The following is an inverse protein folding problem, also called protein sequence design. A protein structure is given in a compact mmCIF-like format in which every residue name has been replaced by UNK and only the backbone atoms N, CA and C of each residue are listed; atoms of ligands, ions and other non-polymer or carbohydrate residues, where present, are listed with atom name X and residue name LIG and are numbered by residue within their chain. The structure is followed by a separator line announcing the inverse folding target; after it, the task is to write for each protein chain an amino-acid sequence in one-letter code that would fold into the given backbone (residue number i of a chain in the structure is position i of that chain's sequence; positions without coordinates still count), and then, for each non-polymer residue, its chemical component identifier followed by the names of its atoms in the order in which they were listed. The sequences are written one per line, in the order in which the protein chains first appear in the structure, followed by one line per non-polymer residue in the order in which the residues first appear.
data_IF_676319013389
#
_entry.id   IF_676319013389
#
_cell.length_a   1.000
_cell.length_b   1.000
_cell.length_c   1.000
_cell.angle_alpha   90.00
_cell.angle_beta   90.00
_cell.angle_gamma   90.00
#
_symmetry.space_group_name_H-M   'P 1'
#
loop_
_entity.id
_entity.type
_entity.pdbx_description
1 polymer ?
#
# COMPACT_ATOMS: atom_id res chain seq x y z
N UNK A 1 -13.70 6.96 -0.96
CA UNK A 1 -12.81 6.65 -1.73
C UNK A 1 -11.47 7.08 -1.26
N UNK A 2 -10.72 5.93 -1.51
CA UNK A 2 -8.83 6.17 -0.58
C UNK A 2 -8.28 7.63 -1.27
N UNK A 3 -7.70 8.06 -0.74
CA UNK A 3 -6.90 9.25 -0.73
C UNK A 3 -5.65 9.22 -2.16
N UNK A 4 -5.69 7.76 -2.58
CA UNK A 4 -4.52 7.75 -3.47
C UNK A 4 -4.73 6.70 -4.40
N UNK A 5 -5.04 6.73 -5.56
CA UNK A 5 -5.48 6.23 -6.94
C UNK A 5 -4.20 4.75 -6.70
N UNK A 6 -4.44 3.84 -7.32
CA UNK A 6 -3.01 2.54 -7.70
C UNK A 6 -3.93 2.05 -8.73
N UNK A 7 -2.73 1.08 -9.31
CA UNK A 7 -2.85 0.11 -10.49
C UNK A 7 -3.61 -1.19 -9.74
N UNK A 8 -4.91 -1.48 -10.48
CA UNK A 8 -5.40 -2.69 -10.52
C UNK A 8 -6.81 -2.40 -10.23
N UNK A 9 -7.60 -2.58 -9.01
CA UNK A 9 -8.93 -2.25 -9.48
C UNK A 9 -9.52 -1.51 -7.60
N UNK A 10 -9.52 -0.72 -7.97
CA UNK A 10 -10.64 0.45 -7.25
C UNK A 10 -11.81 0.15 -6.14
N UNK A 11 -11.65 -0.29 -5.14
CA UNK A 11 -12.83 -0.62 -4.39
C UNK A 11 -13.69 0.58 -4.66
N UNK A 12 -14.95 0.83 -5.09
CA UNK A 12 -15.71 1.41 -4.81
C UNK A 12 -17.44 0.57 -3.88
N UNK A 13 -17.59 1.19 -2.62
CA UNK A 13 -18.70 1.18 -1.90
C UNK A 13 -20.15 1.87 -2.30
N UNK A 14 -20.92 1.42 -2.51
CA UNK A 14 -21.92 1.87 -3.06
C UNK A 14 -23.18 1.64 -1.27
N UNK A 15 -23.38 2.52 -1.25
CA UNK A 15 -24.93 2.31 0.22
C UNK A 15 -25.75 2.95 -0.56
N UNK A 16 -26.94 1.97 -0.52
CA UNK A 16 -28.42 2.22 -1.25
C UNK A 16 -29.34 2.22 -0.91
N UNK A 17 -30.02 3.44 -0.32
CA UNK A 17 -30.79 3.44 0.45
C UNK A 17 -32.49 4.06 -0.40
N UNK A 18 -33.77 3.24 -0.07
CA UNK A 18 -35.14 3.80 -0.54
C UNK A 18 -35.17 5.47 -0.83
N UNK A 19 -35.53 5.88 -1.98
CA UNK A 19 -35.90 7.67 -1.80
C UNK A 19 -36.95 8.00 -0.73
N UNK A 20 -38.14 7.21 -0.88
CA UNK A 20 -39.67 7.49 0.08
C UNK A 20 -39.66 6.55 0.84
N UNK A 21 -39.71 6.45 1.86
CA UNK A 21 -40.18 5.76 3.23
C UNK A 21 -38.56 5.15 3.72
N UNK A 22 -38.58 4.21 4.86
CA UNK A 22 -37.70 3.72 5.59
C UNK A 22 -37.09 2.30 5.26
N UNK A 23 -38.11 1.81 4.06
CA UNK A 23 -37.87 0.52 3.82
C UNK A 23 -37.67 0.44 1.98
N UNK A 24 -37.05 -0.47 1.42
CA UNK A 24 -37.74 -0.76 -0.25
C UNK A 24 -39.16 -1.57 0.00
N UNK A 25 -39.71 -1.12 -1.02
CA UNK A 25 -41.39 -1.56 -0.50
C UNK A 25 -41.57 -2.72 -1.66
N UNK A 26 -40.04 -3.53 -2.00
CA UNK A 26 -40.52 -4.58 -3.27
C UNK A 26 -38.99 -4.85 -2.97
N UNK A 27 -38.83 -6.28 -3.79
CA UNK A 27 -37.49 -6.59 -4.19
C UNK A 27 -36.95 -5.77 -5.51
N UNK A 28 -36.09 -5.67 -6.02
CA UNK A 28 -35.34 -4.66 -7.00
C UNK A 28 -34.28 -5.12 -7.55
N UNK A 29 -34.12 -5.46 -8.65
CA UNK A 29 -33.24 -5.46 -9.49
C UNK A 29 -32.32 -4.13 -9.95
N UNK A 30 -31.31 -3.55 -9.43
CA UNK A 30 -30.78 -2.58 -10.20
C UNK A 30 -29.51 -2.28 -11.15
N UNK A 31 -29.72 -2.19 -12.31
CA UNK A 31 -28.85 -1.91 -13.21
C UNK A 31 -27.58 -0.78 -12.96
N UNK A 32 -26.41 -0.87 -12.46
CA UNK A 32 -25.26 0.12 -12.52
C UNK A 32 -24.38 0.38 -13.28
N UNK A 33 -23.93 1.68 -14.11
CA UNK A 33 -23.36 1.72 -15.20
C UNK A 33 -22.34 3.03 -14.52
N UNK A 34 -21.04 2.29 -13.93
CA UNK A 34 -19.93 2.94 -13.60
C UNK A 34 -18.70 4.05 -14.75
N UNK A 35 -18.74 5.26 -14.70
CA UNK A 35 -18.33 5.49 -15.76
C UNK A 35 -17.00 6.51 -15.03
N UNK A 36 -15.97 5.96 -15.22
CA UNK A 36 -14.55 6.54 -14.59
C UNK A 36 -13.99 7.42 -15.78
N UNK A 37 -13.78 8.74 -15.66
CA UNK A 37 -12.97 9.44 -17.24
C UNK A 37 -11.86 10.29 -16.69
N UNK A 38 -10.99 10.54 -17.46
CA UNK A 38 -10.14 11.79 -17.35
C UNK A 38 -10.45 13.43 -17.47
N UNK A 39 -10.19 14.06 -17.52
CA UNK A 39 -10.42 15.42 -17.74
C UNK A 39 -10.39 15.66 -19.17
N UNK A 40 -9.53 14.60 -19.97
CA UNK A 40 -9.33 14.64 -21.19
C UNK A 40 -9.92 13.03 -21.46
N UNK A 41 -10.69 13.32 -23.10
CA UNK A 41 -10.89 11.67 -23.11
C UNK A 41 -10.13 10.88 -23.42
N UNK A 42 -10.50 9.76 -23.40
CA UNK A 42 -8.83 8.86 -23.72
C UNK A 42 -9.59 7.54 -24.25
N UNK A 43 -8.79 6.89 -25.08
CA UNK A 43 -9.11 5.75 -25.83
C UNK A 43 -9.12 4.45 -25.12
N UNK A 44 -8.88 5.04 -24.22
CA UNK A 44 -9.28 3.54 -22.73
C UNK A 44 -10.01 4.12 -21.91
N UNK A 45 -11.34 5.20 -22.06
CA UNK A 45 -12.15 5.19 -21.40
C UNK A 45 -13.24 4.03 -21.49
N UNK A 46 -14.33 3.54 -20.56
CA UNK A 46 -14.96 2.32 -20.25
C UNK A 46 -15.74 2.16 -19.62
N UNK A 47 -17.17 1.88 -19.88
CA UNK A 47 -18.24 1.95 -18.94
C UNK A 47 -17.85 0.37 -17.64
N UNK A 48 -18.19 0.58 -16.57
CA UNK A 48 -18.03 -0.95 -16.11
C UNK A 48 -19.46 -1.37 -16.12
N UNK A 49 -20.06 -2.47 -15.83
CA UNK A 49 -21.78 -2.48 -15.98
C UNK A 49 -21.73 -3.55 -14.82
N UNK A 50 -22.93 -3.86 -13.16
CA UNK A 50 -22.74 -4.51 -12.32
C UNK A 50 -24.28 -4.55 -11.96
N UNK A 51 -24.64 -5.07 -11.17
CA UNK A 51 -26.20 -5.59 -10.65
C UNK A 51 -26.36 -5.43 -9.01
N UNK A 52 -27.07 -4.86 -8.53
CA UNK A 52 -27.66 -4.92 -7.50
C UNK A 52 -28.62 -5.23 -7.19
N UNK A 53 -29.07 -6.26 -5.59
CA UNK A 53 -30.63 -6.74 -5.85
C UNK A 53 -30.87 -6.45 -3.96
N UNK A 54 -31.28 -5.40 -4.41
CA UNK A 54 -31.98 -4.94 -2.89
C UNK A 54 -33.55 -5.39 -2.78
N UNK A 55 -33.51 -6.28 -1.26
CA UNK A 55 -34.26 -6.89 -0.83
C UNK A 55 -35.48 -5.98 -0.44
N UNK A 56 -36.93 -6.17 -0.23
CA UNK A 56 -38.09 -6.11 0.03
C UNK A 56 -37.71 -5.44 1.62
N UNK A 57 -38.61 -4.62 2.11
CA UNK A 57 -38.08 -4.37 3.59
C UNK A 57 -36.70 -4.25 3.97
N UNK A 58 -35.32 -4.02 3.59
CA UNK A 58 -34.12 -3.43 3.61
C UNK A 58 -33.99 -2.21 3.72
N UNK A 59 -33.59 -1.68 4.68
CA UNK A 59 -33.53 0.28 4.84
C UNK A 59 -32.54 0.76 4.41
N UNK A 60 -31.36 -0.60 4.17
CA UNK A 60 -29.91 0.00 2.76
C UNK A 60 -29.72 -1.67 2.77
N UNK A 61 -28.79 -1.20 1.33
CA UNK A 61 -27.72 -2.11 0.75
C UNK A 61 -26.78 -1.67 0.42
N UNK A 62 -25.91 -2.71 1.13
CA UNK A 62 -24.06 -1.73 0.63
C UNK A 62 -23.27 -3.09 0.22
N UNK A 63 -22.70 -2.85 -0.99
CA UNK A 63 -22.35 -3.37 -1.92
C UNK A 63 -20.92 -2.86 -2.40
N UNK A 64 -20.03 -3.68 -2.14
CA UNK A 64 -18.64 -3.18 -2.82
C UNK A 64 -18.05 -3.78 -4.30
N UNK A 65 -17.96 -2.82 -5.01
CA UNK A 65 -18.10 -3.15 -6.37
C UNK A 65 -16.56 -2.67 -7.11
N UNK A 66 -15.58 -3.80 -7.50
CA UNK A 66 -14.16 -3.44 -7.96
C UNK A 66 -13.98 -3.10 -9.29
N UNK A 67 -13.72 -1.95 -9.61
CA UNK A 67 -13.67 -1.06 -10.91
C UNK A 67 -12.52 -1.05 -11.31
N UNK A 68 -11.82 -1.63 -12.24
CA UNK A 68 -10.53 -1.49 -12.97
C UNK A 68 -9.87 0.29 -12.89
N UNK A 69 -9.04 0.20 -11.89
CA UNK A 69 -8.23 1.37 -12.11
C UNK A 69 -6.62 1.42 -13.32
N UNK A 70 -7.18 2.07 -14.35
CA UNK A 70 -6.46 2.31 -15.53
C UNK A 70 -5.31 3.30 -15.54
N UNK A 71 -6.14 4.42 -15.25
CA UNK A 71 -5.22 5.65 -15.49
C UNK A 71 -6.01 6.61 -13.98
N UNK A 72 -5.77 8.02 -13.63
CA UNK A 72 -6.45 8.68 -12.35
C UNK A 72 -7.89 9.18 -13.22
N UNK A 73 -8.54 8.80 -12.76
CA UNK A 73 -10.11 9.66 -12.46
C UNK A 73 -10.12 10.81 -12.30
N UNK A 74 -10.59 11.45 -13.11
CA UNK A 74 -10.86 13.10 -13.02
C UNK A 74 -12.58 13.36 -12.76
N UNK A 75 -13.15 12.31 -13.19
CA UNK A 75 -14.71 12.72 -13.17
C UNK A 75 -14.91 10.94 -12.93
N UNK A 76 -15.73 10.77 -11.96
CA UNK A 76 -16.59 9.50 -11.84
C UNK A 76 -18.40 9.43 -11.76
N UNK A 77 -18.81 8.91 -13.37
CA UNK A 77 -20.36 9.00 -13.18
C UNK A 77 -20.72 7.72 -13.15
N UNK A 78 -21.83 7.66 -12.03
CA UNK A 78 -22.62 6.40 -11.36
C UNK A 78 -24.22 6.62 -12.41
N UNK A 79 -24.94 5.90 -13.13
CA UNK A 79 -25.54 5.46 -13.49
C UNK A 79 -26.35 4.29 -13.49
N UNK A 80 -27.61 4.90 -12.42
CA UNK A 80 -28.84 3.73 -12.41
C UNK A 80 -30.08 3.51 -12.85
N UNK A 81 -30.12 2.15 -13.78
CA UNK A 81 -31.61 2.14 -14.25
C UNK A 81 -32.02 0.66 -13.78
N UNK A 82 -33.32 0.60 -13.85
CA UNK A 82 -34.19 -0.47 -13.29
C UNK A 82 -35.27 -1.18 -14.64
N UNK A 83 -35.40 -2.25 -14.81
CA UNK A 83 -35.99 -2.47 -15.91
C UNK A 83 -36.14 -1.78 -17.03
N UNK A 84 -34.14 -1.12 -17.43
CA UNK A 84 -34.31 -0.54 -18.63
C UNK A 84 -34.69 0.94 -18.55
N UNK A 85 -35.51 1.25 -17.35
CA UNK A 85 -35.83 2.85 -17.25
C UNK A 85 -34.62 3.52 -16.22
N UNK A 86 -33.99 5.21 -16.31
CA UNK A 86 -33.28 5.75 -15.97
C UNK A 86 -34.18 5.99 -14.24
N UNK A 87 -33.52 5.47 -13.27
CA UNK A 87 -34.17 5.88 -11.81
C UNK A 87 -33.94 7.43 -11.60
N UNK A 88 -35.16 7.87 -11.00
CA UNK A 88 -34.76 9.45 -11.12
C UNK A 88 -33.73 9.83 -9.79
N UNK A 89 -32.56 10.90 -10.36
CA UNK A 89 -31.65 11.16 -9.60
C UNK A 89 -30.24 9.83 -9.16
N UNK A 90 -31.02 8.78 -10.22
CA UNK A 90 -29.98 7.37 -10.09
C UNK A 90 -29.05 7.84 -11.04
N UNK A 91 -28.81 9.06 -11.91
CA UNK A 91 -27.55 9.90 -12.32
C UNK A 91 -26.64 10.58 -11.70
N UNK A 92 -25.26 10.29 -11.08
CA UNK A 92 -24.68 11.09 -10.33
C UNK A 92 -23.34 11.41 -11.18
N UNK A 93 -22.52 12.53 -11.35
CA UNK A 93 -21.37 12.51 -11.16
C UNK A 93 -20.69 13.34 -10.03
N UNK A 94 -19.19 12.66 -9.80
CA UNK A 94 -18.68 12.84 -8.77
C UNK A 94 -16.76 13.66 -9.60
N UNK A 95 -16.81 14.73 -9.23
CA UNK A 95 -15.50 15.51 -9.65
C UNK A 95 -14.05 15.28 -9.30
N UNK A 96 -12.85 15.28 -9.55
CA UNK A 96 -11.54 15.45 -8.94
C UNK A 96 -11.35 16.78 -7.89
N UNK A 97 -10.57 16.97 -7.08
CA UNK A 97 -10.35 17.88 -6.38
C UNK A 97 -11.27 18.50 -5.32
N UNK A 98 -12.52 17.89 -5.78
CA UNK A 98 -13.84 18.06 -4.85
C UNK A 98 -14.01 16.38 -3.85
N UNK A 99 -14.03 15.83 -4.24
CA UNK A 99 -14.41 14.54 -3.77
C UNK A 99 -14.02 12.98 -4.11
N UNK A 100 -13.16 12.93 -5.33
CA UNK A 100 -11.85 12.06 -5.58
C UNK A 100 -10.57 13.01 -5.41
N UNK A 101 -10.44 12.10 -4.28
CA UNK A 101 -8.82 12.54 -4.14
C UNK A 101 -8.15 11.31 -4.61
N UNK A 102 -7.94 11.15 -6.08
CA UNK A 102 -6.96 10.13 -6.58
C UNK A 102 -5.95 11.11 -7.51
N UNK A 103 -4.97 11.63 -6.57
CA UNK A 103 -3.80 11.99 -7.00
C UNK A 103 -2.97 10.77 -7.41
N UNK A 104 -3.30 10.47 -9.00
CA UNK A 104 -1.83 9.69 -9.59
C UNK A 104 -0.72 9.66 -8.58
N UNK A 105 0.19 9.41 -8.53
CA UNK A 105 1.46 10.12 -7.78
C UNK A 105 2.56 9.22 -8.53
N UNK A 106 2.43 8.42 -9.50
CA UNK A 106 2.91 6.84 -10.20
C UNK A 106 3.57 6.56 -9.06
N UNK A 107 3.28 5.80 -8.07
CA UNK A 107 3.56 5.35 -6.63
C UNK A 107 4.55 4.40 -7.10
N UNK A 108 5.83 3.75 -7.28
CA UNK A 108 6.70 3.22 -7.80
C UNK A 108 6.11 1.89 -6.70
N UNK A 109 6.03 1.86 -5.75
CA UNK A 109 5.05 0.65 -4.70
C UNK A 109 4.24 1.58 -4.01
N UNK A 110 3.20 0.33 -3.74
CA UNK A 110 2.15 0.80 -2.78
C UNK A 110 1.82 -0.37 -1.90
N UNK A 111 1.88 -0.46 -0.53
CA UNK A 111 2.22 -1.42 1.08
C UNK A 111 0.80 -0.72 1.77
N UNK A 112 0.12 -2.10 1.60
CA UNK A 112 -0.58 -2.30 3.19
C UNK A 112 -0.48 -2.71 4.17
N UNK A 113 -0.51 -1.74 5.27
CA UNK A 113 0.22 -2.09 6.78
C UNK A 113 -0.73 -2.53 7.30
N UNK A 114 -1.22 -4.07 7.86
CA UNK A 114 -2.15 -4.77 8.81
C UNK A 114 -1.89 -3.77 10.16
N UNK A 115 -2.87 -3.70 10.79
CA UNK A 115 -3.03 -3.41 12.09
C UNK A 115 -4.17 -4.07 12.94
N UNK A 116 -3.93 -4.42 14.01
CA UNK A 116 -4.90 -5.23 14.59
C UNK A 116 -5.92 -4.58 15.34
N UNK A 117 -6.91 -4.89 15.40
CA UNK A 117 -8.09 -4.18 16.11
C UNK A 117 -8.07 -3.98 17.47
N UNK A 118 -7.41 -5.00 18.03
CA UNK A 118 -7.17 -4.24 19.16
C UNK A 118 -5.54 -3.46 19.42
N UNK A 119 -5.36 -2.78 18.56
CA UNK A 119 -3.98 -1.83 18.77
C UNK A 119 -3.85 -0.35 19.59
N UNK A 120 -5.32 -0.55 20.15
CA UNK A 120 -5.00 -0.04 21.65
C UNK A 120 -4.81 -0.28 22.97
N UNK A 121 -4.69 -1.45 23.07
CA UNK A 121 -4.14 -2.30 24.30
C UNK A 121 -2.51 -2.36 24.10
N UNK A 122 -1.69 -2.28 22.99
CA UNK A 122 -0.24 -2.17 22.94
C UNK A 122 0.20 -3.08 23.93
N UNK A 123 -0.35 -4.60 24.23
CA UNK A 123 0.36 -5.25 25.24
C UNK A 123 1.97 -5.79 24.96
N UNK A 124 1.68 -5.90 23.20
CA UNK A 124 2.76 -6.63 22.93
C UNK A 124 3.73 -6.10 21.55
N UNK A 125 5.10 -5.49 21.22
CA UNK A 125 6.10 -5.07 20.49
C UNK A 125 5.29 -4.62 18.95
N UNK A 126 4.68 -5.91 18.18
CA UNK A 126 4.28 -6.15 17.01
C UNK A 126 2.83 -5.29 16.96
N UNK A 127 1.46 -4.86 18.12
CA UNK A 127 0.78 -4.64 18.04
C UNK A 127 0.99 -2.84 17.97
N UNK A 128 1.83 -2.17 17.96
CA UNK A 128 2.40 -0.90 17.89
C UNK A 128 2.49 -1.03 16.23
N UNK A 129 1.98 0.24 15.97
CA UNK A 129 1.91 0.46 14.47
C UNK A 129 3.71 0.52 14.25
N UNK A 130 3.43 0.47 12.94
CA UNK A 130 4.84 0.28 12.42
C UNK A 130 5.34 1.42 11.84
N UNK A 131 6.84 1.75 12.63
CA UNK A 131 7.69 3.19 12.29
C UNK A 131 8.12 2.91 10.68
N UNK A 132 7.52 3.35 9.68
CA UNK A 132 7.95 3.12 8.61
C UNK A 132 8.70 3.86 8.33
N UNK A 133 9.96 4.95 8.53
CA UNK A 133 10.27 5.87 8.02
C UNK A 133 11.45 5.31 7.48
N UNK A 134 12.20 4.23 7.97
CA UNK A 134 12.87 3.61 7.18
C UNK A 134 12.42 2.70 5.99
N UNK A 135 11.68 2.66 5.03
CA UNK A 135 10.81 1.70 4.42
C UNK A 135 10.50 3.24 3.43
N UNK A 136 10.23 4.29 3.66
CA UNK A 136 10.21 5.60 2.74
C UNK A 136 11.46 5.75 2.24
N UNK A 137 12.18 5.57 2.96
CA UNK A 137 13.07 5.57 2.37
C UNK A 137 13.68 4.71 1.17
N UNK A 138 14.12 3.69 1.94
CA UNK A 138 14.41 2.55 0.78
C UNK A 138 13.18 1.86 -0.07
N UNK A 139 11.76 1.96 -0.35
CA UNK A 139 11.44 1.61 -0.59
C UNK A 139 10.85 2.38 -1.98
N UNK A 140 10.27 4.26 -1.07
CA UNK A 140 10.37 5.35 -2.29
C UNK A 140 11.27 6.03 -2.41
N UNK A 141 12.11 5.69 -2.28
CA UNK A 141 13.31 6.28 -2.47
C UNK A 141 13.34 7.95 -1.95
N UNK A 142 12.64 8.00 -1.11
CA UNK A 142 12.33 9.37 -0.15
C UNK A 142 13.67 9.63 0.66
N UNK A 143 13.44 11.16 1.55
CA UNK A 143 14.09 11.88 1.80
C UNK A 143 14.98 10.91 3.25
N UNK A 144 15.81 10.66 3.91
CA UNK A 144 16.12 10.22 5.09
C UNK A 144 15.33 11.08 6.69
N UNK A 145 15.32 10.66 7.17
CA UNK A 145 14.17 11.89 8.30
C UNK A 145 14.90 12.62 9.15
N UNK A 146 14.12 13.82 9.62
CA UNK A 146 14.95 14.73 9.40
C UNK A 146 13.78 15.24 10.59
N UNK A 147 13.98 16.54 10.91
CA UNK A 147 13.61 18.23 11.70
C UNK A 147 12.94 16.95 13.38
N UNK A 148 12.57 18.20 13.98
CA UNK A 148 12.47 17.83 15.10
C UNK A 148 11.09 16.58 15.71
N UNK A 149 10.30 16.43 14.85
CA UNK A 149 9.52 15.51 14.85
C UNK A 149 9.52 13.59 14.50
N UNK A 150 10.60 13.73 13.65
CA UNK A 150 10.53 12.40 13.12
C UNK A 150 12.38 12.44 12.65
N UNK A 151 13.12 13.54 13.48
CA UNK A 151 14.30 13.20 12.76
C UNK A 151 15.19 12.13 13.87
N UNK A 152 16.44 12.51 13.95
CA UNK A 152 17.36 12.02 14.93
C UNK A 152 16.98 11.45 16.31
N UNK A 153 16.36 12.55 17.10
CA UNK A 153 16.15 12.24 18.01
C UNK A 153 15.43 11.25 18.74
N UNK A 154 14.60 10.99 17.62
CA UNK A 154 13.24 9.82 18.05
C UNK A 154 13.91 8.52 17.74
N UNK A 155 14.00 8.01 18.64
CA UNK A 155 14.48 6.46 17.84
C UNK A 155 13.46 5.27 17.24
N UNK A 156 12.61 5.55 18.00
CA UNK A 156 11.26 4.90 17.34
C UNK A 156 10.07 5.61 16.89
N UNK A 157 8.96 6.16 16.73
CA UNK A 157 7.76 6.79 16.79
C UNK A 157 6.88 6.21 17.42
N UNK A 158 6.08 6.37 18.31
CA UNK A 158 5.14 6.11 19.18
C UNK A 158 3.84 5.22 18.29
N UNK A 159 2.90 4.87 18.72
CA UNK A 159 1.89 4.53 17.81
C UNK A 159 0.68 5.17 17.59
N UNK A 160 0.79 6.61 17.26
CA UNK A 160 -0.25 7.59 17.38
C UNK A 160 0.40 8.61 15.97
N UNK A 161 1.91 8.42 15.91
CA UNK A 161 2.87 9.16 14.91
C UNK A 161 2.96 8.46 14.00
N UNK A 162 3.39 6.82 14.06
CA UNK A 162 3.49 5.76 13.57
C UNK A 162 2.14 6.28 12.38
N UNK A 163 0.97 5.52 12.78
CA UNK A 163 -0.70 6.00 12.34
C UNK A 163 -0.41 7.20 11.66
N UNK A 164 -0.05 8.16 12.08
CA UNK A 164 -0.72 9.33 11.26
C UNK A 164 0.55 9.35 10.26
N UNK A 165 1.95 8.89 10.39
CA UNK A 165 2.83 8.87 9.43
C UNK A 165 1.58 7.90 7.76
N UNK A 166 1.68 6.53 8.53
CA UNK A 166 0.86 5.88 7.13
C UNK A 166 -0.07 6.94 6.67
N UNK A 167 -1.20 7.53 7.14
CA UNK A 167 -2.04 8.29 6.57
C UNK A 167 -1.46 9.23 5.58
N UNK A 168 -0.45 10.30 5.82
CA UNK A 168 0.42 11.33 4.85
C UNK A 168 0.25 10.94 3.71
N UNK A 169 0.26 11.76 2.96
CA UNK A 169 0.82 11.24 1.17
C UNK A 169 2.84 11.75 1.87
N UNK A 170 3.58 10.96 1.11
CA UNK A 170 4.78 10.26 1.60
C UNK A 170 5.55 11.07 0.61
N UNK A 171 6.43 12.06 1.04
CA UNK A 171 7.21 12.58 -0.03
C UNK A 171 8.64 11.97 -0.67
N UNK A 172 7.80 10.45 -1.20
CA UNK A 172 8.42 9.52 -1.69
C UNK A 172 7.75 8.57 -2.66
N UNK A 173 8.44 8.15 -3.92
CA UNK A 173 7.31 6.90 -4.82
C UNK A 173 6.94 5.81 -3.87
N UNK A 174 7.00 5.67 -2.78
CA UNK A 174 5.91 4.94 -2.11
C UNK A 174 4.92 5.38 -0.88
N UNK A 175 3.62 4.58 -0.86
CA UNK A 175 2.74 4.87 -0.07
C UNK A 175 2.18 3.78 0.64
N UNK A 176 1.61 3.99 1.68
CA UNK A 176 1.47 3.26 2.82
C UNK A 176 -0.59 3.07 2.65
N UNK A 177 -0.80 2.32 2.75
CA UNK A 177 -2.41 2.23 3.57
C UNK A 177 -2.85 1.39 4.40
N UNK A 178 -3.29 2.20 5.69
CA UNK A 178 -3.29 1.00 7.11
C UNK A 178 -5.01 0.61 6.76
N UNK A 179 -4.33 -0.86 6.75
CA UNK A 179 -5.52 -1.86 6.58
C UNK A 179 -6.36 -2.05 8.11
N UNK A 180 -7.33 -2.10 8.61
CA UNK A 180 -7.46 -2.68 9.67
C UNK A 180 -8.28 -3.98 9.76
N UNK A 181 -8.23 -4.74 10.67
CA UNK A 181 -8.39 -6.55 10.95
C UNK A 181 -10.00 -6.26 10.50
N UNK A 182 -10.62 -5.61 11.41
CA UNK A 182 -12.21 -5.72 10.58
C UNK A 182 -12.94 -5.86 9.47
N UNK A 183 -11.93 -5.06 8.78
CA UNK A 183 -12.27 -4.41 7.39
C UNK A 183 -11.76 -5.18 6.35
N UNK A 184 -10.49 -6.32 6.47
CA UNK A 184 -9.61 -7.24 5.82
C UNK A 184 -10.92 -7.46 4.01
N UNK A 185 -10.21 -7.42 3.26
CA UNK A 185 -11.27 -7.49 1.97
C UNK A 185 -11.17 -9.77 2.21
N UNK A 186 -12.35 -9.91 1.23
CA UNK A 186 -12.52 -10.75 1.16
C UNK A 186 -12.37 -12.06 -0.18
N UNK A 187 -11.76 -10.96 -1.16
CA UNK A 187 -11.64 -11.12 -2.46
C UNK A 187 -10.13 -10.42 -2.62
N UNK A 188 -9.36 -11.71 -3.44
CA UNK A 188 -7.41 -11.61 -3.71
C UNK A 188 -7.62 -9.77 -4.58
N UNK A 189 -8.41 -9.65 -5.60
CA UNK A 189 -8.78 -8.82 -6.21
C UNK A 189 -8.87 -7.32 -5.84
N UNK A 190 -9.40 -7.20 -4.59
CA UNK A 190 -9.64 -5.78 -3.59
C UNK A 190 -7.62 -5.55 -2.99
N UNK A 191 -6.54 -6.33 -3.00
CA UNK A 191 -5.20 -6.03 -3.02
C UNK A 191 -4.55 -5.84 -3.78
N UNK A 192 -5.48 -5.84 -5.16
CA UNK A 192 -4.65 -5.61 -6.47
C UNK A 192 -3.77 -4.08 -6.54
N UNK A 193 -4.44 -3.23 -5.64
CA UNK A 193 -3.43 -2.11 -5.45
C UNK A 193 -2.27 -2.00 -4.84
N UNK A 194 -2.14 -3.02 -3.97
CA UNK A 194 -1.05 -3.54 -3.03
C UNK A 194 0.06 -4.03 -4.09
N UNK A 195 1.11 -3.29 -3.98
CA UNK A 195 2.94 -4.09 -4.27
C UNK A 195 2.89 -4.94 -3.03
N UNK A 196 3.16 -4.36 -1.91
CA UNK A 196 3.45 -5.21 -0.52
C UNK A 196 2.42 -5.64 0.89
N UNK A 197 2.38 -6.76 1.12
CA UNK A 197 1.46 -6.79 2.48
C UNK A 197 2.37 -6.61 3.78
N UNK A 198 2.67 -5.68 4.31
CA UNK A 198 3.13 -5.92 5.95
C UNK A 198 2.02 -6.27 6.95
N UNK A 199 2.20 -7.60 7.69
CA UNK A 199 1.38 -8.28 8.61
C UNK A 199 2.10 -8.79 9.75
N UNK A 200 2.20 -8.77 10.94
CA UNK A 200 2.53 -9.80 12.02
C UNK A 200 2.29 -10.83 11.79
N UNK A 201 3.20 -11.86 11.79
CA UNK A 201 3.01 -13.39 12.05
C UNK A 201 1.52 -13.64 12.63
N UNK A 202 1.66 -13.27 14.28
CA UNK A 202 0.51 -13.44 15.45
C UNK A 202 -1.05 -13.06 14.75
N UNK A 203 -0.54 -12.00 13.96
CA UNK A 203 -2.27 -11.53 13.26
C UNK A 203 -2.68 -12.42 12.22
N UNK A 204 -1.26 -12.50 11.79
CA UNK A 204 -2.00 -13.67 10.21
C UNK A 204 -2.43 -15.08 10.62
N UNK A 205 -2.09 -15.43 11.81
CA UNK A 205 -2.51 -16.50 12.05
C UNK A 205 -4.08 -16.62 13.12
N UNK A 206 -4.45 -15.80 13.43
CA UNK A 206 -5.54 -14.94 13.86
C UNK A 206 -6.78 -14.70 12.61
N UNK A 207 -5.89 -13.97 12.09
CA UNK A 207 -6.72 -13.83 10.21
C UNK A 207 -7.70 -15.59 9.75
N UNK A 208 -6.27 -15.79 10.13
CA UNK A 208 -6.62 -17.49 9.50
C UNK A 208 -7.79 -18.22 9.89
N UNK A 209 -7.52 -18.41 11.34
CA UNK A 209 -8.99 -18.80 12.17
C UNK A 209 -10.40 -18.19 12.41
N UNK A 210 -10.33 -16.93 12.43
CA UNK A 210 -11.31 -16.08 12.73
C UNK A 210 -11.91 -15.50 11.77
N UNK A 211 -11.36 -15.68 10.23
CA UNK A 211 -11.46 -14.63 9.26
C UNK A 211 -11.23 -15.11 7.89
N UNK A 212 -11.41 -16.55 7.60
CA UNK A 212 -10.86 -17.53 6.90
C UNK A 212 -11.05 -17.15 5.48
N UNK A 213 -11.84 -16.76 5.27
CA UNK A 213 -12.15 -16.25 3.56
C UNK A 213 -11.35 -14.85 3.21
N UNK A 214 -11.10 -14.03 4.36
CA UNK A 214 -9.90 -13.09 4.03
C UNK A 214 -8.12 -13.83 4.15
N UNK A 215 -8.38 -14.61 4.55
CA UNK A 215 -6.72 -15.17 4.83
C UNK A 215 -6.93 -15.65 3.49
N UNK A 216 -8.00 -16.58 3.00
CA UNK A 216 -7.93 -17.35 1.74
C UNK A 216 -7.38 -15.96 0.43
N UNK A 217 -8.14 -15.03 0.12
CA UNK A 217 -8.38 -13.87 -0.43
C UNK A 217 -6.73 -13.43 -0.16
N UNK A 218 -6.04 -13.23 1.03
CA UNK A 218 -4.50 -12.99 0.95
C UNK A 218 -3.82 -13.65 -0.02
N UNK A 219 -3.58 -15.33 0.50
CA UNK A 219 -3.36 -16.76 0.00
C UNK A 219 -3.35 -16.34 -1.90
N UNK A 220 -4.48 -16.34 -2.29
CA UNK A 220 -4.88 -16.29 -3.39
C UNK A 220 -4.00 -14.76 -4.31
N UNK A 221 -4.24 -13.84 -3.51
CA UNK A 221 -3.37 -12.36 -4.28
C UNK A 221 -1.85 -12.74 -4.28
N UNK A 222 -1.17 -13.18 -3.30
CA UNK A 222 0.15 -13.71 -3.12
C UNK A 222 0.30 -15.20 -4.21
N UNK A 223 -0.38 -15.94 -4.24
CA UNK A 223 -0.34 -17.09 -5.53
C UNK A 223 -0.24 -15.90 -7.19
N UNK A 224 -1.04 -14.74 -7.08
CA UNK A 224 -0.89 -14.14 -8.51
C UNK A 224 -0.13 -13.18 -8.59
N UNK A 225 1.55 -13.28 -7.78
CA UNK A 225 1.94 -12.55 -7.61
C UNK A 225 2.21 -11.49 -6.55
N UNK A 226 1.21 -11.00 -5.38
CA UNK A 226 1.55 -10.38 -4.58
C UNK A 226 2.71 -10.61 -3.65
N UNK A 227 3.08 -9.84 -3.05
CA UNK A 227 4.46 -10.07 -2.28
C UNK A 227 3.89 -9.71 -0.48
N UNK A 228 4.18 -10.57 0.27
CA UNK A 228 3.78 -10.76 2.36
C UNK A 228 5.25 -10.34 2.92
N UNK A 229 4.93 -9.29 3.31
CA UNK A 229 6.23 -9.53 4.32
C UNK A 229 5.60 -9.77 6.03
N UNK A 230 5.99 -11.44 6.27
CA UNK A 230 5.12 -11.42 7.64
C UNK A 230 6.31 -10.93 8.93
N UNK A 231 6.31 -10.31 10.30
CA UNK A 231 7.25 -9.95 11.23
C UNK A 231 6.62 -10.39 12.51
N UNK A 232 7.74 -10.40 13.12
CA UNK A 232 7.41 -11.91 14.78
C UNK A 232 7.59 -12.72 14.20
N UNK A 233 7.95 -13.61 13.23
CA UNK A 233 8.17 -15.07 13.16
C UNK A 233 8.51 -15.80 13.92
N UNK A 234 9.30 -15.55 14.87
CA UNK A 234 9.82 -15.88 16.44
C UNK A 234 8.67 -16.22 17.43
N UNK A 235 8.00 -15.00 17.39
CA UNK A 235 6.87 -15.48 18.82
C UNK A 235 5.40 -16.23 17.88
N UNK A 236 5.19 -16.46 16.57
CA UNK A 236 4.27 -17.42 16.07
C UNK A 236 5.27 -17.45 14.74
N UNK A 237 5.09 -19.41 14.72
CA UNK A 237 5.70 -19.81 13.72
C UNK A 237 4.44 -19.56 12.25
N UNK A 238 4.70 -19.06 11.64
CA UNK A 238 4.15 -19.10 9.96
C UNK A 238 2.95 -21.03 10.02
N UNK A 239 2.04 -20.93 9.98
CA UNK A 239 1.67 -22.60 9.63
C UNK A 239 1.47 -22.79 8.45
N UNK A 240 1.13 -21.64 7.79
CA UNK A 240 0.45 -21.94 6.22
C UNK A 240 1.85 -22.08 5.38
N UNK A 241 2.70 -22.10 5.32
CA UNK A 241 3.95 -22.10 4.28
C UNK A 241 5.11 -23.00 5.49
N UNK A 242 5.32 -24.18 4.80
CA UNK A 242 5.56 -25.31 5.04
C UNK A 242 7.28 -24.54 5.81
N UNK A 243 7.71 -24.89 6.70
CA UNK A 243 8.71 -24.49 7.50
C UNK A 243 10.46 -24.68 6.20
N UNK A 244 10.08 -25.98 6.12
CA UNK A 244 11.44 -26.64 4.98
C UNK A 244 11.33 -24.85 3.62
N UNK A 245 10.21 -24.64 3.26
CA UNK A 245 10.21 -24.28 1.77
C UNK A 245 11.10 -22.70 2.14
N UNK A 246 11.08 -22.41 3.60
CA UNK A 246 11.29 -20.89 4.17
C UNK A 246 13.30 -20.82 4.22
N UNK A 247 13.77 -20.44 2.21
CA UNK A 247 15.28 -20.19 2.59
C UNK A 247 15.46 -19.20 3.35
N UNK A 248 16.81 -19.09 4.53
CA UNK A 248 17.24 -17.97 4.76
C UNK A 248 18.05 -16.85 4.11
N UNK A 249 17.98 -15.87 4.12
CA UNK A 249 18.75 -15.11 3.30
C UNK A 249 20.52 -15.12 3.07
N UNK A 250 20.80 -15.21 1.98
CA UNK A 250 22.20 -15.35 2.29
C UNK A 250 23.30 -14.21 2.75
N UNK A 251 23.90 -14.33 3.67
CA UNK A 251 24.60 -12.85 3.95
C UNK A 251 25.49 -12.30 3.05
N UNK A 252 25.82 -13.09 2.40
CA UNK A 252 26.41 -12.09 0.52
C UNK A 252 25.65 -11.17 0.07
N UNK A 253 24.37 -11.28 0.34
CA UNK A 253 23.08 -10.31 -0.57
C UNK A 253 23.17 -9.56 0.99
N UNK A 254 23.69 -9.47 2.00
CA UNK A 254 23.77 -7.59 2.77
C UNK A 254 24.35 -7.18 2.57
N UNK A 255 24.09 -5.81 2.20
CA UNK A 255 25.32 -4.97 1.78
C UNK A 255 25.71 -4.41 3.39
N UNK A 256 27.70 -4.03 3.21
CA UNK A 256 28.34 -3.57 3.49
C UNK A 256 27.93 -2.27 3.87
N UNK A 257 28.52 -1.64 5.25
CA UNK A 257 28.27 -0.32 5.44
C UNK A 257 28.75 0.44 4.05
N UNK A 258 29.76 0.41 3.22
CA UNK A 258 29.92 1.06 2.28
C UNK A 258 28.97 0.76 0.70
N UNK A 259 28.29 -0.22 0.76
CA UNK A 259 27.26 -0.53 0.50
C UNK A 259 25.58 0.62 0.62
N UNK A 260 25.35 -0.17 1.51
CA UNK A 260 24.80 0.84 2.45
C UNK A 260 24.97 2.26 2.14
N UNK A 261 25.49 3.11 2.08
CA UNK A 261 25.77 4.67 1.94
C UNK A 261 25.93 4.97 0.42
N UNK A 262 26.35 3.93 -0.28
CA UNK A 262 26.06 3.89 -1.99
C UNK A 262 24.74 3.70 -2.25
N UNK A 263 23.76 2.98 -2.17
CA UNK A 263 22.29 2.87 -2.65
C UNK A 263 21.31 4.45 -1.76
N UNK A 264 22.16 4.69 -0.67
CA UNK A 264 21.71 5.55 0.38
C UNK A 264 21.74 6.93 -0.93
N UNK A 265 22.51 7.17 -1.61
CA UNK A 265 22.90 8.29 -2.22
C UNK A 265 23.57 9.28 -1.53
N UNK A 266 24.16 9.22 -0.88
CA UNK A 266 24.70 10.42 0.40
C UNK A 266 25.04 11.56 0.31
N UNK A 267 25.64 11.68 -1.31
CA UNK A 267 25.65 12.61 -1.77
C UNK A 267 24.81 13.78 -2.12
N UNK A 268 23.69 13.22 -2.36
CA UNK A 268 22.45 13.84 -3.16
C UNK A 268 21.50 14.79 -2.24
N UNK A 269 21.02 15.81 -2.87
CA UNK A 269 20.25 16.26 -1.74
C UNK A 269 19.16 15.79 -1.03
N UNK A 270 18.88 15.69 0.04
CA UNK A 270 17.47 15.08 0.81
C UNK A 270 16.46 16.06 1.02
N UNK A 271 16.02 15.86 -0.49
CA UNK A 271 14.55 16.47 -1.15
C UNK A 271 13.19 16.33 0.22
N UNK A 272 12.81 16.78 0.88
CA UNK A 272 11.84 16.57 1.76
C UNK A 272 10.08 17.34 0.74
N UNK A 273 10.77 18.06 -0.26
CA UNK A 273 9.30 18.50 -0.89
C UNK A 273 8.35 16.80 -1.39
N UNK A 274 6.95 17.59 -1.42
CA UNK A 274 5.87 16.07 -1.87
C UNK A 274 6.25 16.12 -3.17
N UNK A 275 5.79 14.76 -3.92
CA UNK A 275 5.62 14.70 -5.44
C UNK A 275 4.27 15.27 -5.45
N UNK A 276 4.31 16.19 -7.10
CA UNK A 276 3.77 16.98 -7.80
C UNK A 276 3.54 16.36 -9.28
N UNK A 277 2.65 16.15 -9.85
CA UNK A 277 2.46 16.22 -11.22
C UNK A 277 3.29 17.23 -11.86
N UNK A 278 3.76 17.79 -12.61
CA UNK A 278 4.21 18.52 -14.01
C UNK A 278 3.49 18.76 -15.45
N UNK A 279 3.73 19.93 -15.98
CA UNK A 279 2.73 19.98 -17.05
C UNK A 279 2.55 18.83 -18.15
N UNK A 280 3.21 17.78 -18.23
CA UNK A 280 3.40 17.17 -19.12
C UNK A 280 2.40 15.70 -17.89
N UNK A 281 2.02 15.57 -16.76
CA UNK A 281 1.51 14.74 -16.14
C UNK A 281 2.49 13.89 -15.66
N UNK A 282 3.83 14.10 -15.72
CA UNK A 282 4.95 13.42 -15.08
C UNK A 282 5.20 13.85 -13.43
N UNK A 283 5.37 12.62 -12.21
CA UNK A 283 4.97 12.84 -11.19
C UNK A 283 6.73 13.13 -10.78
N UNK A 284 7.12 13.88 -10.58
CA UNK A 284 7.97 15.22 -9.86
C UNK A 284 8.32 15.48 -8.65
N UNK A 285 9.13 15.74 -7.67
CA UNK A 285 9.53 16.19 -6.83
C UNK A 285 9.27 17.83 -7.44
N UNK A 286 8.10 18.21 -6.07
CA UNK A 286 7.63 20.25 -6.33
C UNK A 286 8.73 20.86 -6.27
N UNK A 287 10.02 20.48 -5.25
CA UNK A 287 11.29 21.31 -5.99
C UNK A 287 12.06 21.75 -7.04
N UNK A 288 11.44 20.60 -8.27
CA UNK A 288 11.46 21.20 -9.58
C UNK A 288 10.94 22.76 -9.94
N UNK A 289 10.39 23.10 -9.29
CA UNK A 289 9.49 24.62 -9.65
C UNK A 289 10.13 25.19 -8.45
N UNK A 290 10.96 25.54 -7.59
CA UNK A 290 10.43 25.92 -6.29
C UNK A 290 12.07 26.08 -5.98
N UNK A 291 12.80 27.41 -6.02
CA UNK A 291 14.14 27.22 -5.47
C UNK A 291 14.19 26.94 -3.99
N UNK A 292 13.61 25.52 -3.26
CA UNK A 292 14.47 25.33 -2.08
C UNK A 292 15.63 24.96 -2.14
N UNK A 293 16.53 25.29 -0.93
CA UNK A 293 17.63 24.61 -0.49
C UNK A 293 17.65 23.61 0.21
N UNK A 294 17.96 22.31 0.07
CA UNK A 294 18.07 21.53 0.83
C UNK A 294 19.68 21.02 1.22
N UNK A 295 19.46 20.46 2.65
CA UNK A 295 20.86 19.88 2.90
C UNK A 295 21.32 18.55 2.00
N UNK A 296 22.23 18.34 2.24
CA UNK A 296 22.86 17.02 1.96
C UNK A 296 22.05 15.37 2.97
N UNK A 297 21.92 14.40 1.97
CA UNK A 297 21.65 13.09 2.66
C UNK A 297 22.86 13.02 3.48
N UNK A 298 24.08 12.80 3.35
CA UNK A 298 25.62 12.93 4.30
C UNK A 298 25.14 13.53 5.43
N UNK A 299 24.48 14.98 5.93
CA UNK A 299 24.57 15.13 6.93
C UNK A 299 23.15 14.74 7.69
N UNK A 300 21.89 14.48 7.17
CA UNK A 300 21.33 13.39 7.89
C UNK A 300 21.56 12.27 8.51
N UNK A 301 22.42 11.48 7.71
CA UNK A 301 22.90 10.31 7.98
C UNK A 301 23.63 10.34 9.29
N UNK A 302 24.55 11.43 8.98
CA UNK A 302 25.49 12.01 10.21
C UNK A 302 24.98 12.14 11.54
N UNK A 303 23.89 12.43 11.45
CA UNK A 303 23.13 13.37 12.68
C UNK A 303 22.30 11.96 13.18
N UNK A 304 21.73 11.04 12.22
CA UNK A 304 21.56 9.66 12.85
C UNK A 304 22.49 9.08 13.16
N UNK A 305 23.50 8.56 12.42
CA UNK A 305 24.67 7.93 12.81
C UNK A 305 25.09 8.30 14.42
N UNK A 306 25.55 10.02 14.78
CA UNK A 306 25.87 10.51 16.06
C UNK A 306 25.10 10.47 16.76
N UNK A 307 23.87 10.58 16.87
CA UNK A 307 22.29 10.00 17.52
C UNK A 307 22.12 8.76 18.18
N UNK A 308 23.05 7.85 17.35
CA UNK A 308 22.82 6.53 17.61
C UNK A 308 21.50 6.11 17.10
N UNK A 309 20.97 6.07 16.01
CA UNK A 309 19.68 6.03 15.73
C UNK A 309 19.43 4.76 15.32
N UNK A 310 18.53 3.82 15.33
CA UNK A 310 18.27 2.41 14.89
C UNK A 310 18.60 2.32 13.47
N UNK A 311 17.88 3.15 12.71
CA UNK A 311 18.25 3.40 10.80
C UNK A 311 19.43 3.46 10.28
N UNK A 312 20.61 4.04 11.40
CA UNK A 312 21.56 4.39 10.88
C UNK A 312 22.89 3.06 11.70
N UNK A 313 22.27 2.45 12.37
CA UNK A 313 22.75 1.11 12.67
C UNK A 313 23.25 0.20 11.89
N UNK A 314 24.13 -0.09 12.18
CA UNK A 314 25.47 -1.42 11.23
C UNK A 314 25.39 -2.71 11.57
N UNK A 315 25.18 -3.93 11.36
CA UNK A 315 25.07 -5.09 11.93
C UNK A 315 26.26 -5.92 10.81
N UNK A 316 26.54 -6.99 11.54
CA UNK A 316 27.08 -7.66 10.73
C UNK A 316 26.22 -8.48 9.58
N UNK A 317 26.41 -8.98 8.48
CA UNK A 317 26.06 -9.40 7.17
C UNK A 317 25.11 -10.80 7.49
N UNK A 318 25.60 -11.59 8.20
CA UNK A 318 25.22 -12.75 8.83
C UNK A 318 23.95 -12.42 9.90
N UNK A 319 24.48 -11.31 10.55
CA UNK A 319 23.12 -10.91 11.93
C UNK A 319 21.82 -10.95 11.26
N UNK A 320 22.09 -9.86 10.31
CA UNK A 320 20.70 -9.20 9.42
C UNK A 320 20.51 -10.56 8.62
N UNK A 321 21.35 -11.74 8.08
CA UNK A 321 20.58 -12.32 6.79
C UNK A 321 20.09 -13.56 8.19
N UNK A 322 20.25 -14.08 8.99
CA UNK A 322 19.88 -14.74 10.08
C UNK A 322 17.85 -14.42 10.60
N UNK A 323 17.93 -13.33 10.32
CA UNK A 323 16.33 -13.00 11.17
C UNK A 323 15.51 -12.62 9.58
N UNK A 324 16.49 -12.74 8.74
CA UNK A 324 15.25 -12.91 6.90
C UNK A 324 15.15 -14.43 6.59
N UNK A 325 14.17 -14.92 6.44
CA UNK A 325 13.63 -15.42 5.47
C UNK A 325 12.85 -15.41 4.46
N UNK A 326 12.96 -16.06 3.26
CA UNK A 326 11.71 -16.09 2.39
C UNK A 326 11.57 -17.19 1.77
N UNK A 327 10.54 -17.25 0.96
CA UNK A 327 9.81 -18.40 0.30
C UNK A 327 8.91 -18.34 -0.85
N UNK A 328 9.11 -18.81 -1.98
CA UNK A 328 8.05 -18.28 -3.11
C UNK A 328 6.77 -19.08 -3.05
N UNK A 329 5.46 -18.32 -3.04
CA UNK A 329 4.47 -18.83 -3.28
C UNK A 329 3.56 -18.47 -4.50
N UNK A 330 3.27 -19.65 -5.44
CA UNK A 330 2.57 -19.23 -6.73
C UNK A 330 3.83 -18.12 -7.28
N UNK A 331 3.66 -17.38 -8.06
CA UNK A 331 4.14 -16.11 -8.90
C UNK A 331 4.47 -14.80 -7.68
N UNK A 332 4.16 -15.32 -6.01
CA UNK A 332 4.21 -14.10 -5.31
C UNK A 332 5.78 -14.49 -4.61
N UNK A 333 5.81 -13.84 -3.10
CA UNK A 333 6.81 -14.62 -2.38
C UNK A 333 6.67 -13.64 -1.12
N UNK A 334 6.93 -14.23 -0.15
CA UNK A 334 7.01 -14.63 1.15
C UNK A 334 8.39 -14.12 1.53
N UNK A 335 8.60 -13.25 2.31
CA UNK A 335 9.31 -12.60 3.43
C UNK A 335 8.99 -12.51 5.12
N UNK A 336 9.68 -13.34 5.63
CA UNK A 336 9.48 -13.89 7.16
C UNK A 336 10.54 -13.31 7.78
N UNK A 337 10.45 -12.59 8.79
CA UNK A 337 11.62 -11.54 9.27
C UNK A 337 10.73 -12.23 11.11
N UNK A 338 12.05 -12.25 11.54
CA UNK A 338 12.11 -13.04 12.75
C UNK A 338 11.82 -12.28 14.13
N UNK A 339 12.26 -11.25 13.45
CA UNK A 339 11.77 -9.76 15.12
C UNK A 339 10.36 -9.47 14.98
N UNK A 340 10.27 -9.79 16.54
CA UNK A 340 9.09 -9.15 16.88
C UNK A 340 8.78 -8.04 16.66
N UNK A 341 9.24 -6.98 16.19
CA UNK A 341 9.19 -5.82 15.90
C UNK A 341 10.64 -4.66 15.09
N UNK A 342 10.67 -5.12 13.57
CA UNK A 342 11.41 -4.77 12.91
C UNK A 342 11.41 -3.37 13.05
N UNK A 343 11.01 -2.29 13.26
CA UNK A 343 10.91 -0.75 13.09
C UNK A 343 11.43 -0.30 14.22
N UNK A 344 12.16 0.86 13.71
CA UNK A 344 12.06 1.85 12.35
C UNK A 344 12.77 0.68 11.53
N UNK A 345 13.80 -0.14 12.19
CA UNK A 345 14.82 -1.09 11.28
C UNK A 345 15.95 -0.03 10.82
N UNK A 346 16.97 -0.92 10.71
CA UNK A 346 18.46 -0.23 9.76
C UNK A 346 18.09 -0.24 8.13
N UNK A 347 19.06 0.59 7.89
CA UNK A 347 18.68 1.09 6.40
C UNK A 347 19.23 -0.64 5.62
N UNK A 348 20.25 -0.92 6.26
CA UNK A 348 21.02 -2.39 5.88
C UNK A 348 20.09 -3.21 5.73
N UNK A 349 18.93 -3.38 6.99
CA UNK A 349 17.95 -4.14 6.94
C UNK A 349 17.25 -4.33 6.16
N UNK A 350 16.51 -3.09 5.98
CA UNK A 350 15.20 -2.89 4.71
C UNK A 350 16.07 -3.04 3.78
N UNK A 351 17.46 -2.42 3.00
CA UNK A 351 17.70 -3.21 1.97
C UNK A 351 18.05 -4.49 1.67
N UNK A 352 18.50 -5.29 2.59
CA UNK A 352 18.38 -6.44 2.72
C UNK A 352 17.18 -6.93 2.59
N UNK A 353 16.10 -6.40 2.67
CA UNK A 353 14.52 -7.51 2.84
C UNK A 353 14.19 -6.97 1.56
N UNK A 354 14.17 -5.83 0.92
CA UNK A 354 13.95 -4.94 -0.35
C UNK A 354 15.04 -5.54 -1.51
N UNK A 355 16.20 -6.14 -1.26
CA UNK A 355 17.11 -6.86 -2.19
C UNK A 355 16.74 -8.02 -3.10
N UNK A 356 15.83 -8.62 -1.63
CA UNK A 356 15.77 -10.11 -2.15
C UNK A 356 14.65 -9.91 -3.24
N UNK A 357 13.32 -9.05 -3.35
CA UNK A 357 12.68 -8.41 -3.55
C UNK A 357 12.65 -7.39 -4.89
N UNK A 358 13.77 -8.04 -6.03
CA UNK A 358 13.45 -6.56 -7.02
C UNK A 358 12.53 -5.51 -6.54
N UNK A 359 12.99 -3.87 -6.89
CA UNK A 359 12.08 -2.99 -6.84
C UNK A 359 10.96 -3.64 -7.95
N UNK A 360 11.55 -3.97 -9.34
CA UNK A 360 10.57 -4.44 -10.61
C UNK A 360 9.43 -5.79 -10.12
N UNK A 361 10.21 -6.15 -9.16
CA UNK A 361 9.52 -7.42 -8.97
C UNK A 361 8.18 -7.08 -8.47
N UNK A 362 8.61 -5.29 -7.47
CA UNK A 362 6.95 -5.58 -6.85
C UNK A 362 6.68 -4.64 -7.27
N UNK A 363 6.97 -4.44 -8.36
CA UNK A 363 5.54 -3.16 -9.24
C UNK A 363 4.71 -4.17 -9.79
N UNK A 364 2.94 -3.45 -9.65
CA UNK A 364 1.92 -4.09 -10.24
C UNK A 364 2.27 -4.75 -12.19
N UNK A 365 2.90 -3.27 -12.60
CA UNK A 365 3.16 -3.15 -13.56
C UNK A 365 3.97 -4.42 -14.64
N UNK A 366 5.25 -4.68 -13.81
CA UNK A 366 5.78 -5.97 -13.76
C UNK A 366 5.32 -7.19 -13.78
N UNK A 367 4.47 -7.03 -12.70
CA UNK A 367 3.54 -8.11 -12.60
C UNK A 367 2.65 -8.84 -13.60
N UNK A 368 1.76 -7.91 -14.07
CA UNK A 368 0.83 -8.02 -14.88
C UNK A 368 1.98 -7.83 -16.41
N UNK A 369 2.76 -7.50 -16.41
CA UNK A 369 2.72 -7.41 -17.75
C UNK A 369 2.45 -5.96 -18.92
N UNK A 370 1.83 -5.50 -18.25
CA UNK A 370 1.04 -4.02 -18.51
C UNK A 370 1.31 -3.02 -18.39
N UNK A 371 1.90 -1.84 -19.05
CA UNK A 371 1.99 -0.40 -18.34
C UNK A 371 0.74 0.27 -19.11
N UNK A 372 -0.33 0.58 -18.25
CA UNK A 372 -1.64 1.15 -19.01
C UNK A 372 -1.56 2.29 -19.76
N UNK A 373 -0.88 3.52 -18.79
CA UNK A 373 -0.38 4.67 -19.37
C UNK A 373 0.43 5.03 -20.16
N UNK A 374 1.34 3.94 -20.85
CA UNK A 374 2.38 4.13 -22.04
C UNK A 374 1.60 3.98 -23.30
N UNK A 375 -0.01 3.09 -22.71
CA UNK A 375 -0.53 2.11 -24.09
C UNK A 375 0.43 0.91 -24.09
N UNK A 376 -0.28 -0.36 -24.37
CA UNK A 376 0.55 -1.17 -24.91
C UNK A 376 1.10 -0.67 -26.68
N UNK A 377 1.82 -0.49 -26.89
CA UNK A 377 1.94 -0.30 -28.37
C UNK A 377 2.30 -1.42 -29.11
N UNK A 378 2.64 -2.66 -28.50
CA UNK A 378 2.78 -3.75 -28.75
C UNK A 378 1.75 -4.62 -28.95
N UNK A 379 0.54 -3.94 -29.65
CA UNK A 379 -1.05 -5.15 -30.47
C UNK A 379 -1.36 -4.48 -31.40
#
# INVERSE_FOLDING_TARGET
MEAVGGQGYQPLYLDVRPAVGKRFNRDRRIDVTISPRNAYSTAIDFDYHTELFLSESASSHEQTVLVPYYYPWDELTIHLTEEGENLTGGQRTFLSGQKLRTSDTNQAVTVGVLLPQDSKRQNTAWEICPDVRGLVTVLGQGPLPNGKKRGASIPRLDHQTALSLLHEVQPAFVQFRPIKEDRLPSRWLEYSQLDLLLIPSPLLNRIRVEQPQSFQAIVDWIATGGSVWVYATNTEAMTWISSDQITKLPSGQVAGPAGVKRELSLQSVNDISQLTKDYEQEVVKESKYSNNTFRKRSDAFTELADAKHPLATMEHPTAVANRIGYATYGLGMVIAIADDDPFPGSFQFWQAVVGKNSLDQLTWKQRVGVEMLAGNVNY
#
